data_IF_647927736574
#
_entry.id   IF_647927736574
#
_cell.length_a   1.000
_cell.length_b   1.000
_cell.length_c   1.000
_cell.angle_alpha   90.00
_cell.angle_beta   90.00
_cell.angle_gamma   90.00
#
_symmetry.space_group_name_H-M   'P 1'
#
loop_
_entity.id
_entity.type
_entity.pdbx_description
1 polymer ?
#
# COMPACT_ATOMS: atom_id res chain seq x y z
N UNK A 1 -14.99 19.60 -9.85
CA UNK A 1 -13.58 19.23 -9.38
C UNK A 1 -12.65 20.09 -9.72
N UNK A 2 -11.95 21.00 -8.70
CA UNK A 2 -11.19 22.52 -8.96
C UNK A 2 -9.68 21.73 -9.46
N UNK A 3 -9.29 22.23 -10.06
CA UNK A 3 -7.79 22.48 -10.69
C UNK A 3 -6.70 21.76 -9.47
N UNK A 4 -6.98 22.70 -8.34
CA UNK A 4 -6.24 22.69 -6.90
C UNK A 4 -6.58 21.00 -6.48
N UNK A 5 -7.77 21.12 -6.67
CA UNK A 5 -7.84 19.53 -5.88
C UNK A 5 -7.37 18.54 -6.89
N UNK A 6 -7.74 18.77 -8.18
CA UNK A 6 -6.87 17.66 -9.30
C UNK A 6 -5.58 17.61 -8.97
N UNK A 7 -5.03 18.81 -9.02
CA UNK A 7 -3.10 18.57 -8.81
C UNK A 7 -3.05 17.96 -7.48
N UNK A 8 -3.44 18.61 -6.67
CA UNK A 8 -2.68 17.48 -5.25
C UNK A 8 -3.32 16.06 -5.41
N UNK A 9 -4.01 15.65 -6.25
CA UNK A 9 -4.31 14.44 -6.27
C UNK A 9 -2.57 13.57 -6.78
N UNK A 10 -2.64 14.42 -8.06
CA UNK A 10 -1.39 13.83 -8.66
C UNK A 10 -0.15 14.49 -7.96
N UNK A 11 -0.15 14.96 -7.14
CA UNK A 11 1.30 15.09 -6.29
C UNK A 11 1.10 14.26 -5.63
N UNK A 12 0.17 14.27 -4.59
CA UNK A 12 0.24 13.06 -3.65
C UNK A 12 0.69 11.59 -4.51
N UNK A 13 -0.20 11.32 -5.42
CA UNK A 13 -0.14 9.89 -6.18
C UNK A 13 1.66 9.46 -6.70
N UNK A 14 2.20 10.54 -6.91
CA UNK A 14 3.90 10.45 -7.54
C UNK A 14 4.77 10.25 -6.23
N UNK A 15 4.22 11.50 -4.81
CA UNK A 15 5.24 11.03 -3.95
C UNK A 15 5.15 9.09 -3.29
N UNK A 16 3.74 9.05 -3.66
CA UNK A 16 3.73 7.77 -3.24
C UNK A 16 4.18 6.61 -4.08
N UNK A 17 4.26 6.85 -5.22
CA UNK A 17 5.04 6.07 -5.83
C UNK A 17 6.57 5.89 -5.64
N UNK A 18 7.23 7.46 -5.43
CA UNK A 18 8.89 7.61 -5.05
C UNK A 18 8.83 7.28 -3.85
N UNK A 19 8.11 7.08 -2.71
CA UNK A 19 8.48 6.22 -1.47
C UNK A 19 8.36 4.91 -1.48
N UNK A 20 7.61 4.18 -2.57
CA UNK A 20 7.39 2.46 -2.90
C UNK A 20 8.53 2.40 -3.58
N UNK A 21 9.02 3.15 -4.59
CA UNK A 21 10.29 3.08 -5.11
C UNK A 21 11.36 2.75 -4.44
N UNK A 22 11.62 3.71 -3.45
CA UNK A 22 12.63 4.14 -2.41
C UNK A 22 12.70 2.70 -1.57
N UNK A 23 11.30 1.96 -1.13
CA UNK A 23 11.52 0.64 -0.65
C UNK A 23 11.90 -0.36 -1.24
N UNK A 24 11.16 -0.59 -2.46
CA UNK A 24 11.89 -1.79 -3.31
C UNK A 24 13.48 -1.58 -3.60
N UNK A 25 14.18 -0.30 -3.87
CA UNK A 25 15.73 0.11 -3.53
C UNK A 25 15.97 -0.35 -2.67
N UNK A 26 15.86 -0.08 -1.30
CA UNK A 26 16.41 -0.56 -0.10
C UNK A 26 16.11 -2.16 0.19
N UNK A 27 15.10 -2.66 -0.15
CA UNK A 27 14.75 -4.00 0.27
C UNK A 27 15.31 -5.37 -1.33
N UNK A 28 16.16 -4.52 -1.69
CA UNK A 28 16.76 -5.12 -3.48
C UNK A 28 15.54 -5.61 -4.39
N UNK A 29 14.53 -5.32 -3.79
CA UNK A 29 13.20 -5.77 -5.02
C UNK A 29 13.34 -5.17 -6.11
N UNK A 30 14.23 -5.58 -7.08
CA UNK A 30 14.45 -5.49 -8.84
C UNK A 30 12.97 -5.50 -9.47
N UNK A 31 11.57 -5.87 -9.33
CA UNK A 31 10.26 -6.21 -9.57
C UNK A 31 10.34 -4.40 -10.00
N UNK A 32 10.77 -3.64 -9.49
CA UNK A 32 10.05 -2.08 -9.25
C UNK A 32 11.50 -1.55 -9.77
N UNK A 33 11.21 -0.77 -11.36
CA UNK A 33 12.04 0.02 -11.88
C UNK A 33 11.44 1.20 -12.04
N UNK A 34 12.23 2.47 -13.14
CA UNK A 34 11.56 3.33 -13.76
C UNK A 34 10.62 2.95 -15.12
N UNK A 35 10.70 1.65 -15.32
CA UNK A 35 10.14 1.28 -16.42
C UNK A 35 8.39 0.72 -16.06
N UNK A 36 8.61 0.40 -14.85
CA UNK A 36 7.26 -0.32 -14.21
C UNK A 36 6.72 0.61 -13.12
N UNK A 37 7.30 1.80 -12.59
CA UNK A 37 6.99 2.49 -11.09
C UNK A 37 5.72 2.60 -11.55
N UNK A 38 5.39 3.12 -12.11
CA UNK A 38 3.58 3.16 -12.34
C UNK A 38 2.82 2.08 -11.68
N UNK A 39 3.43 0.92 -11.78
CA UNK A 39 2.51 -0.02 -11.20
C UNK A 39 2.51 0.19 -9.37
N UNK A 40 3.44 0.76 -8.49
CA UNK A 40 3.35 0.92 -7.54
C UNK A 40 2.18 1.79 -6.79
N UNK A 41 1.61 2.80 -7.52
CA UNK A 41 0.03 3.34 -7.16
C UNK A 41 -0.88 2.16 -7.67
N UNK A 42 -0.83 1.19 -6.99
CA UNK A 42 -1.77 0.15 -6.72
C UNK A 42 -1.40 -1.06 -5.63
N UNK A 43 -0.17 -1.51 -6.39
CA UNK A 43 0.23 -2.71 -5.38
C UNK A 43 1.63 -1.63 -4.96
N UNK A 44 1.51 -2.46 -3.36
CA UNK A 44 2.79 -1.93 -2.67
C UNK A 44 4.45 -2.92 -2.98
N UNK A 45 4.93 -2.30 -2.74
CA UNK A 45 6.24 -2.57 -2.95
C UNK A 45 6.82 -4.05 -2.56
N UNK A 46 6.50 -4.35 -1.34
CA UNK A 46 6.12 -5.42 -0.70
C UNK A 46 5.37 -6.70 -0.84
N UNK A 47 4.24 -5.95 -1.97
CA UNK A 47 3.21 -7.23 -2.19
C UNK A 47 3.93 -8.16 -2.94
N UNK A 48 4.01 -9.52 -2.87
CA UNK A 48 4.44 -10.26 -3.83
C UNK A 48 3.09 -10.78 -5.21
N UNK A 49 2.25 -10.40 -4.81
CA UNK A 49 1.28 -10.34 -5.63
C UNK A 49 0.38 -12.08 -5.80
N UNK A 50 1.33 -12.64 -5.32
CA UNK A 50 0.88 -14.26 -5.17
C UNK A 50 -0.01 -14.59 -4.54
N UNK A 51 -1.58 -15.01 -4.83
CA UNK A 51 -2.63 -14.91 -4.12
C UNK A 51 -3.02 -16.06 -2.91
N UNK A 52 -2.06 -17.13 -3.35
CA UNK A 52 -1.50 -18.12 -1.89
C UNK A 52 -0.76 -18.05 -0.96
N UNK A 53 0.14 -16.68 -1.23
CA UNK A 53 0.99 -16.20 -0.11
C UNK A 53 0.46 -15.69 1.10
N UNK A 54 1.09 -16.49 2.33
CA UNK A 54 0.55 -16.48 3.63
C UNK A 54 0.72 -15.10 4.30
N UNK A 55 1.97 -14.62 3.97
CA UNK A 55 2.11 -13.01 4.37
C UNK A 55 1.29 -11.78 3.68
N UNK A 56 1.26 -12.09 2.76
CA UNK A 56 0.60 -11.41 1.57
C UNK A 56 -1.33 -11.16 1.51
N UNK A 57 -1.34 -12.85 2.01
CA UNK A 57 -3.00 -12.84 2.00
C UNK A 57 -3.55 -11.93 2.90
N UNK A 58 -5.21 -12.17 3.00
CA UNK A 58 -6.04 -11.38 3.65
C UNK A 58 -6.11 -12.22 4.72
N UNK A 59 -5.70 -11.51 5.74
CA UNK A 59 -5.71 -12.51 7.62
C UNK A 59 -7.52 -13.12 8.07
N UNK A 60 -8.41 -12.46 7.34
CA UNK A 60 -9.28 -13.40 7.31
C UNK A 60 -9.54 -14.51 6.38
N UNK A 61 -8.93 -14.42 5.14
CA UNK A 61 -8.87 -15.75 4.43
C UNK A 61 -8.01 -16.77 5.09
N UNK A 62 -6.80 -16.54 5.36
CA UNK A 62 -6.03 -17.53 5.75
C UNK A 62 -5.90 -17.78 7.20
N UNK A 63 -6.53 -16.90 8.14
CA UNK A 63 -6.34 -17.00 9.62
C UNK A 63 -7.39 -16.79 10.84
N UNK A 64 -8.59 -16.72 9.71
CA UNK A 64 -9.92 -15.55 10.36
C UNK A 64 -9.73 -14.87 11.12
N UNK A 65 -8.56 -14.29 11.27
CA UNK A 65 -8.76 -13.27 12.15
C UNK A 65 -9.01 -11.67 11.50
N UNK A 66 -9.83 -10.72 12.14
CA UNK A 66 -10.05 -9.28 11.66
C UNK A 66 -9.06 -8.37 11.08
N UNK A 67 -9.53 -8.22 9.88
CA UNK A 67 -8.23 -7.02 8.97
C UNK A 67 -8.02 -6.00 9.88
N UNK A 68 -6.97 -5.39 9.19
CA UNK A 68 -6.38 -4.18 10.18
C UNK A 68 -7.71 -3.00 10.07
N UNK A 69 -8.47 -3.23 8.88
CA UNK A 69 -9.93 -2.19 8.47
C UNK A 69 -10.86 -2.15 9.55
N UNK A 70 -11.05 -3.82 9.68
CA UNK A 70 -11.76 -3.54 10.79
C UNK A 70 -11.45 -3.26 12.59
N UNK A 71 -10.75 -3.86 12.84
CA UNK A 71 -9.28 -4.09 13.96
C UNK A 71 -9.47 -1.94 14.30
N UNK A 72 -9.33 -1.28 13.21
CA UNK A 72 -9.31 0.42 13.43
C UNK A 72 -10.39 0.38 13.57
N UNK A 73 -11.43 -0.04 13.09
CA UNK A 73 -12.95 0.67 13.23
C UNK A 73 -13.76 0.41 14.58
N UNK A 74 -12.91 -0.81 15.38
CA UNK A 74 -13.51 -1.39 16.30
C UNK A 74 -12.41 -0.36 17.94
N UNK A 75 -11.31 0.45 17.31
CA UNK A 75 -10.44 0.84 18.03
C UNK A 75 -11.49 2.01 18.84
N UNK A 76 -11.58 1.86 19.97
CA UNK A 76 -12.09 3.21 20.61
C UNK A 76 -11.09 4.06 21.67
N UNK A 77 -11.32 5.41 21.31
CA UNK A 77 -10.34 6.27 22.29
C UNK A 77 -10.27 5.84 23.49
N UNK A 78 -9.24 5.88 24.50
CA UNK A 78 -9.11 5.66 25.76
C UNK A 78 -9.05 7.22 26.47
N UNK A 79 -9.84 7.62 26.91
CA UNK A 79 -9.95 8.63 27.59
C UNK A 79 -9.33 8.47 28.99
N UNK A 80 -8.28 9.09 29.08
CA UNK A 80 -7.76 9.54 30.39
C UNK A 80 -8.41 10.12 31.72
#
# INVERSE_FOLDING_TARGET
MNKEKRQKRFQQKNRHIERQLDIAKTNHHGYYNDNNKHKLHKKHAMNCGAPGCIMCANPRRTFGEKTWQEIKFECVSIDD
#
